data_IF_577702184658
#
_entry.id   IF_577702184658
#
_cell.length_a   1.000
_cell.length_b   1.000
_cell.length_c   1.000
_cell.angle_alpha   90.00
_cell.angle_beta   90.00
_cell.angle_gamma   90.00
#
_symmetry.space_group_name_H-M   'P 1'
#
loop_
_entity.id
_entity.type
_entity.pdbx_description
1 polymer ?
#
# COMPACT_ATOMS: atom_id res chain seq x y z
N UNK A 1 -39.19 7.03 -11.16
CA UNK A 1 -38.51 6.66 -12.42
C UNK A 1 -37.80 5.53 -11.77
N UNK A 2 -37.88 4.45 -11.19
CA UNK A 2 -37.54 3.18 -12.23
C UNK A 2 -36.23 2.98 -13.16
N UNK A 3 -35.10 2.47 -12.32
CA UNK A 3 -34.42 2.03 -13.28
C UNK A 3 -34.30 0.66 -12.78
N UNK A 4 -34.60 -0.58 -13.34
CA UNK A 4 -34.50 -1.46 -13.85
C UNK A 4 -33.42 -1.79 -14.78
N UNK A 5 -32.24 -2.07 -14.29
CA UNK A 5 -31.48 -2.80 -15.19
C UNK A 5 -31.25 -4.21 -14.81
N UNK A 6 -32.19 -5.00 -15.76
CA UNK A 6 -31.68 -6.36 -16.41
C UNK A 6 -30.34 -6.64 -16.49
N UNK A 7 -29.39 -7.31 -15.75
CA UNK A 7 -28.81 -8.31 -16.01
C UNK A 7 -29.06 -9.58 -16.26
N UNK A 8 -28.96 -9.44 -17.88
CA UNK A 8 -28.81 -10.52 -18.65
C UNK A 8 -27.53 -11.16 -18.57
N UNK A 9 -27.55 -12.60 -17.80
CA UNK A 9 -25.93 -13.39 -18.05
C UNK A 9 -26.38 -13.89 -19.66
N UNK A 10 -25.17 -13.32 -19.96
CA UNK A 10 -24.77 -13.60 -21.43
C UNK A 10 -23.92 -14.82 -21.29
N UNK A 11 -24.76 -16.17 -21.83
CA UNK A 11 -24.49 -16.94 -22.60
C UNK A 11 -22.91 -16.48 -22.63
N UNK A 12 -21.97 -17.65 -22.18
CA UNK A 12 -20.43 -17.01 -22.18
C UNK A 12 -19.82 -17.92 -23.52
N UNK A 13 -19.15 -17.93 -24.64
CA UNK A 13 -19.03 -18.58 -25.27
C UNK A 13 -17.64 -19.69 -25.28
N UNK A 14 -16.46 -19.46 -24.56
CA UNK A 14 -15.36 -20.22 -23.69
C UNK A 14 -14.56 -19.76 -23.13
N UNK A 15 -14.05 -20.03 -21.63
CA UNK A 15 -13.32 -20.01 -21.02
C UNK A 15 -11.59 -20.07 -20.45
N UNK A 16 -10.56 -20.04 -20.72
CA UNK A 16 -9.21 -20.63 -20.57
C UNK A 16 -8.84 -19.89 -19.59
N UNK A 17 -8.70 -20.99 -18.40
CA UNK A 17 -7.96 -20.34 -16.55
C UNK A 17 -6.88 -21.10 -16.75
N UNK A 18 -6.54 -20.78 -15.51
CA UNK A 18 -4.77 -21.03 -14.90
C UNK A 18 -5.73 -21.69 -13.79
N UNK A 19 -5.19 -22.88 -12.83
CA UNK A 19 -5.83 -23.20 -11.82
C UNK A 19 -4.05 -23.41 -10.87
N UNK A 20 -4.02 -22.38 -9.94
CA UNK A 20 -3.41 -22.19 -9.09
C UNK A 20 -3.68 -22.26 -7.20
N UNK A 21 -3.40 -21.35 -5.88
CA UNK A 21 -4.22 -20.88 -5.55
C UNK A 21 -5.66 -20.34 -5.75
N UNK A 22 -5.10 -19.47 -6.97
CA UNK A 22 -6.41 -18.77 -7.39
C UNK A 22 -6.51 -19.16 -8.81
N UNK A 23 -7.98 -19.24 -9.50
CA UNK A 23 -8.27 -19.44 -10.66
C UNK A 23 -8.14 -18.51 -11.03
N UNK A 24 -7.25 -18.06 -12.39
CA UNK A 24 -7.25 -16.62 -13.15
C UNK A 24 -7.55 -16.92 -14.88
N UNK A 25 -8.41 -16.06 -14.98
CA UNK A 25 -9.12 -15.91 -16.67
C UNK A 25 -7.81 -15.66 -17.24
N UNK A 26 -7.25 -16.39 -18.36
CA UNK A 26 -6.26 -16.14 -19.30
C UNK A 26 -7.51 -14.99 -20.56
N UNK A 27 -8.21 -16.27 -21.11
CA UNK A 27 -8.99 -15.35 -21.72
C UNK A 27 -10.54 -15.68 -22.21
N UNK A 28 -11.28 -14.74 -22.15
CA UNK A 28 -12.37 -14.80 -22.34
C UNK A 28 -13.23 -14.35 -23.69
N UNK A 29 -13.84 -14.98 -24.67
CA UNK A 29 -14.46 -14.58 -25.62
C UNK A 29 -13.75 -13.40 -26.44
N UNK A 30 -12.63 -13.96 -26.95
CA UNK A 30 -11.46 -12.72 -27.63
C UNK A 30 -10.92 -11.44 -26.94
N UNK A 31 -11.31 -11.90 -25.72
CA UNK A 31 -10.58 -10.27 -24.62
C UNK A 31 -9.25 -11.29 -23.53
N UNK A 32 -8.21 -11.27 -24.16
CA UNK A 32 -7.23 -11.61 -23.29
C UNK A 32 -6.83 -10.47 -21.54
N UNK A 33 -7.11 -11.58 -20.49
CA UNK A 33 -6.74 -10.49 -19.27
C UNK A 33 -5.91 -9.43 -19.54
N UNK A 34 -6.12 -8.94 -18.79
CA UNK A 34 -4.46 -7.82 -18.63
C UNK A 34 -3.78 -8.07 -17.73
N UNK A 35 -3.70 -9.24 -17.07
CA UNK A 35 -2.65 -10.15 -16.37
C UNK A 35 -1.45 -10.97 -17.32
N UNK A 36 -1.91 -11.00 -18.59
CA UNK A 36 -0.95 -11.97 -19.98
C UNK A 36 -0.81 -11.34 -20.47
N UNK A 37 -1.55 -9.48 -20.81
CA UNK A 37 -0.43 -9.24 -22.41
C UNK A 37 -0.07 -8.07 -22.15
N UNK A 38 1.04 -8.35 -22.41
CA UNK A 38 2.25 -6.89 -22.76
C UNK A 38 3.33 -7.18 -23.86
N UNK A 39 3.25 -6.00 -25.06
CA UNK A 39 4.02 -5.54 -25.56
C UNK A 39 4.97 -4.29 -24.76
N UNK A 40 6.02 -4.99 -24.55
CA UNK A 40 7.23 -4.63 -24.16
C UNK A 40 6.98 -3.18 -22.61
N UNK A 41 7.13 -4.41 -21.70
CA UNK A 41 6.73 -2.91 -20.39
C UNK A 41 7.91 -1.86 -20.03
N UNK A 42 7.94 -0.49 -20.78
CA UNK A 42 8.51 0.38 -20.50
C UNK A 42 8.21 1.12 -19.64
N UNK A 43 8.63 0.54 -18.22
CA UNK A 43 8.34 0.73 -16.96
C UNK A 43 9.41 1.71 -16.26
N UNK A 44 9.49 2.62 -15.70
CA UNK A 44 10.09 3.54 -14.05
C UNK A 44 9.15 3.73 -13.48
N UNK A 45 8.31 3.12 -13.79
CA UNK A 45 6.94 2.99 -12.57
C UNK A 45 7.01 1.86 -11.25
N UNK A 46 7.03 2.37 -10.15
CA UNK A 46 6.61 1.70 -9.03
C UNK A 46 5.19 1.15 -8.97
N UNK A 47 4.42 0.98 -10.05
CA UNK A 47 3.49 0.68 -9.91
C UNK A 47 3.30 -1.43 -10.50
N UNK A 48 2.47 -1.88 -9.63
CA UNK A 48 3.06 -3.45 -9.53
C UNK A 48 2.15 -3.80 -11.06
N UNK A 49 3.23 -4.11 -12.22
CA UNK A 49 3.04 -4.57 -13.29
C UNK A 49 1.56 -5.96 -12.94
N UNK A 50 0.45 -5.39 -14.20
CA UNK A 50 -0.17 -6.67 -14.28
C UNK A 50 -0.06 -7.65 -14.77
N UNK A 51 0.99 -8.47 -14.33
CA UNK A 51 1.32 -9.43 -14.82
C UNK A 51 1.50 -10.73 -14.16
N UNK A 52 0.92 -11.83 -14.75
CA UNK A 52 0.80 -12.71 -14.09
C UNK A 52 2.34 -13.89 -13.94
N UNK A 53 2.79 -14.12 -12.46
CA UNK A 53 3.74 -14.54 -11.77
C UNK A 53 4.00 -16.12 -11.64
N UNK A 54 4.77 -16.56 -11.55
CA UNK A 54 5.01 -17.72 -11.40
C UNK A 54 6.07 -17.85 -10.10
N UNK A 55 5.94 -17.85 -9.12
CA UNK A 55 6.76 -17.95 -7.63
C UNK A 55 8.23 -18.80 -8.02
N UNK A 56 9.29 -18.71 -6.84
CA UNK A 56 9.80 -19.40 -7.12
C UNK A 56 9.90 -20.90 -6.38
N UNK A 57 8.72 -21.43 -5.80
CA UNK A 57 8.31 -22.31 -5.00
C UNK A 57 7.60 -23.21 -6.21
N UNK A 58 6.97 -22.35 -7.24
CA UNK A 58 6.21 -23.51 -8.17
C UNK A 58 6.42 -24.16 -9.10
N UNK A 59 6.94 -25.40 -8.87
CA UNK A 59 7.58 -26.16 -10.22
C UNK A 59 6.31 -26.33 -11.07
N UNK A 60 5.13 -26.49 -10.74
CA UNK A 60 3.87 -26.75 -12.05
C UNK A 60 2.64 -26.00 -11.73
N UNK A 61 2.27 -25.33 -13.20
CA UNK A 61 1.02 -24.64 -13.23
C UNK A 61 -0.15 -25.48 -14.05
N UNK A 62 -1.35 -25.82 -14.02
CA UNK A 62 -2.13 -26.05 -13.91
C UNK A 62 -3.29 -25.36 -15.09
N UNK A 63 -3.51 -25.52 -16.49
CA UNK A 63 -4.23 -25.01 -17.36
C UNK A 63 -5.65 -25.53 -17.78
N UNK A 64 -6.63 -25.13 -17.49
CA UNK A 64 -8.05 -25.26 -17.94
C UNK A 64 -8.45 -24.83 -19.21
N UNK A 65 -9.38 -25.40 -19.93
CA UNK A 65 -9.25 -24.97 -21.20
C UNK A 65 -11.15 -24.99 -20.92
N UNK A 66 -12.47 -24.49 -21.29
CA UNK A 66 -13.55 -24.76 -21.19
C UNK A 66 -14.43 -24.43 -22.17
N UNK A 67 -14.92 -25.57 -22.95
CA UNK A 67 -15.92 -25.46 -23.72
C UNK A 67 -17.34 -25.02 -23.68
N UNK A 68 -17.72 -23.63 -23.54
CA UNK A 68 -19.02 -22.98 -22.86
C UNK A 68 -19.95 -22.96 -24.56
N UNK A 69 -19.44 -23.63 -25.58
CA UNK A 69 -20.29 -23.76 -26.73
C UNK A 69 -21.12 -24.57 -27.07
N UNK A 70 -21.94 -24.63 -27.82
CA UNK A 70 -22.77 -25.74 -28.30
C UNK A 70 -22.23 -26.37 -29.61
N UNK A 71 -20.86 -25.87 -30.19
CA UNK A 71 -20.12 -26.10 -30.76
C UNK A 71 -18.60 -26.97 -30.45
N UNK A 72 -18.30 -27.88 -31.56
CA UNK A 72 -16.90 -28.16 -31.32
C UNK A 72 -15.57 -27.21 -30.96
N UNK A 73 -14.71 -26.83 -30.13
CA UNK A 73 -14.16 -26.21 -30.03
C UNK A 73 -12.55 -26.67 -30.71
N UNK A 74 -11.91 -25.98 -31.21
CA UNK A 74 -10.76 -27.20 -31.68
C UNK A 74 -9.15 -25.73 -30.94
N UNK A 75 -8.50 -26.21 -30.20
CA UNK A 75 -7.88 -25.86 -29.19
C UNK A 75 -6.38 -26.37 -30.26
N UNK A 76 -5.41 -25.92 -30.37
CA UNK A 76 -3.75 -25.98 -30.41
C UNK A 76 -3.10 -25.02 -29.76
N UNK A 77 -1.97 -25.49 -28.44
CA UNK A 77 -1.11 -24.30 -28.13
C UNK A 77 0.56 -25.33 -28.40
N UNK A 78 1.10 -24.09 -28.46
CA UNK A 78 2.23 -24.53 -27.92
C UNK A 78 2.99 -23.59 -26.84
N UNK A 79 3.95 -24.10 -25.79
CA UNK A 79 4.61 -23.57 -25.14
C UNK A 79 5.93 -23.41 -24.89
N UNK A 80 6.97 -22.24 -25.16
CA UNK A 80 8.12 -22.08 -25.36
C UNK A 80 8.78 -21.41 -24.47
N UNK A 81 9.59 -21.15 -23.42
CA UNK A 81 10.33 -20.84 -22.64
C UNK A 81 11.19 -19.59 -24.04
N UNK A 82 11.45 -18.54 -23.59
CA UNK A 82 11.85 -17.22 -24.82
C UNK A 82 13.84 -17.29 -24.37
N UNK A 83 14.37 -17.92 -22.94
CA UNK A 83 15.25 -18.02 -22.86
C UNK A 83 15.18 -19.52 -22.31
N UNK A 84 15.56 -21.00 -23.49
CA UNK A 84 15.33 -22.45 -22.82
C UNK A 84 16.35 -22.73 -22.25
N UNK A 85 17.45 -21.66 -21.82
CA UNK A 85 18.91 -21.68 -21.58
C UNK A 85 18.67 -21.83 -19.68
N UNK A 86 17.42 -21.11 -19.33
CA UNK A 86 17.36 -20.83 -17.86
C UNK A 86 16.10 -21.64 -17.89
N UNK A 87 15.42 -21.68 -18.43
CA UNK A 87 14.08 -22.74 -17.76
C UNK A 87 13.65 -23.69 -18.85
N UNK A 88 13.59 -24.49 -18.62
CA UNK A 88 13.21 -25.24 -19.56
C UNK A 88 11.54 -25.62 -19.29
N UNK A 89 10.40 -26.25 -20.52
CA UNK A 89 9.19 -25.91 -20.28
C UNK A 89 8.92 -27.20 -20.26
N UNK A 90 8.21 -28.28 -19.65
CA UNK A 90 8.08 -30.06 -20.17
C UNK A 90 6.82 -29.85 -19.78
N UNK A 91 6.11 -30.29 -21.30
CA UNK A 91 4.35 -30.45 -21.32
C UNK A 91 4.32 -31.80 -21.57
N UNK A 92 3.38 -32.39 -20.96
CA UNK A 92 3.33 -33.81 -20.96
C UNK A 92 2.72 -34.65 -22.34
N UNK A 93 1.75 -33.85 -23.51
CA UNK A 93 1.76 -33.83 -24.52
C UNK A 93 1.98 -32.38 -25.99
N UNK A 94 2.26 -33.41 -26.90
CA UNK A 94 2.88 -32.53 -28.17
C UNK A 94 1.86 -31.98 -29.01
N UNK A 95 1.53 -30.82 -29.65
CA UNK A 95 1.19 -30.64 -30.84
C UNK A 95 0.10 -31.06 -31.55
N UNK A 96 -0.98 -32.07 -31.13
CA UNK A 96 -2.23 -32.50 -31.33
C UNK A 96 -3.60 -31.39 -31.62
N UNK A 97 -4.11 -31.13 -32.79
CA UNK A 97 -5.35 -30.47 -32.26
C UNK A 97 -6.48 -31.01 -31.41
N UNK A 98 -6.59 -30.28 -30.36
CA UNK A 98 -7.91 -30.86 -29.50
C UNK A 98 -8.68 -30.51 -29.88
N UNK A 99 -9.92 -31.28 -29.59
CA UNK A 99 -11.16 -30.93 -30.11
C UNK A 99 -11.69 -31.39 -28.88
N UNK A 100 -12.54 -30.02 -27.85
CA UNK A 100 -13.16 -29.80 -26.60
C UNK A 100 -14.48 -29.74 -27.16
N UNK A 101 -15.73 -31.30 -26.94
CA UNK A 101 -16.70 -31.16 -26.74
C UNK A 101 -17.42 -30.18 -26.22
N UNK A 102 -19.10 -29.84 -26.48
CA UNK A 102 -19.65 -28.61 -25.65
C UNK A 102 -19.61 -28.91 -24.10
N UNK A 103 -19.92 -28.35 -23.34
CA UNK A 103 -19.43 -28.18 -21.62
C UNK A 103 -18.15 -28.55 -21.33
N UNK A 104 -17.58 -29.59 -22.12
CA UNK A 104 -16.48 -30.26 -21.67
C UNK A 104 -15.41 -28.84 -20.96
N UNK A 105 -14.44 -29.90 -20.41
CA UNK A 105 -12.86 -29.04 -20.48
C UNK A 105 -11.60 -30.25 -20.52
N UNK A 106 -10.95 -29.42 -20.41
CA UNK A 106 -9.73 -29.88 -20.82
C UNK A 106 -8.51 -29.05 -20.12
N UNK A 107 -7.80 -30.19 -19.18
CA UNK A 107 -6.91 -29.62 -18.52
C UNK A 107 -4.80 -30.44 -18.68
N UNK A 108 -4.13 -29.49 -18.74
CA UNK A 108 -2.86 -29.94 -18.96
C UNK A 108 -1.96 -29.12 -17.87
N UNK A 109 -0.76 -29.72 -17.78
CA UNK A 109 0.34 -29.34 -16.48
C UNK A 109 1.20 -28.56 -17.46
N UNK A 110 1.77 -27.68 -17.31
CA UNK A 110 2.95 -27.32 -17.62
C UNK A 110 4.10 -27.26 -15.99
N UNK A 111 5.05 -28.00 -16.46
CA UNK A 111 6.19 -28.04 -14.97
C UNK A 111 7.79 -27.37 -15.75
N UNK A 112 7.86 -26.82 -14.93
CA UNK A 112 9.42 -26.45 -14.66
C UNK A 112 10.54 -26.06 -14.29
N UNK A 113 11.60 -26.72 -14.90
CA UNK A 113 12.70 -27.03 -14.39
C UNK A 113 13.64 -25.90 -14.77
N UNK A 114 14.49 -25.23 -13.78
CA UNK A 114 15.35 -24.14 -13.35
C UNK A 114 16.87 -25.06 -13.75
N UNK A 115 17.44 -24.49 -15.01
CA UNK A 115 18.69 -24.48 -15.16
C UNK A 115 19.58 -23.50 -14.85
N UNK A 116 20.77 -24.12 -15.01
CA UNK A 116 22.33 -22.93 -13.92
C UNK A 116 22.33 -21.61 -14.26
N UNK A 117 22.21 -21.08 -13.46
CA UNK A 117 22.84 -19.27 -13.35
C UNK A 117 23.60 -18.99 -14.73
N UNK A 118 22.83 -18.24 -15.76
CA UNK A 118 23.75 -17.48 -16.87
C UNK A 118 23.77 -15.90 -16.37
N UNK A 119 24.83 -15.25 -16.17
CA UNK A 119 24.32 -13.92 -15.98
C UNK A 119 23.87 -13.51 -14.93
N UNK A 120 23.58 -13.76 -13.69
CA UNK A 120 22.82 -13.15 -12.58
C UNK A 120 20.94 -12.94 -12.90
N UNK A 121 20.66 -13.54 -13.83
CA UNK A 121 19.42 -13.61 -14.20
C UNK A 121 18.76 -14.68 -13.96
N UNK A 122 17.56 -14.86 -12.95
CA UNK A 122 17.24 -15.71 -12.43
C UNK A 122 15.81 -16.24 -12.83
N UNK A 123 14.82 -15.24 -14.01
CA UNK A 123 14.23 -15.42 -14.61
C UNK A 123 14.02 -15.36 -16.22
N UNK A 124 12.87 -16.19 -16.39
CA UNK A 124 12.54 -15.57 -18.38
C UNK A 124 10.90 -15.82 -18.07
N UNK A 125 10.84 -14.99 -19.55
CA UNK A 125 9.18 -14.86 -20.26
C UNK A 125 8.97 -16.40 -20.71
N UNK A 126 7.79 -16.98 -20.44
CA UNK A 126 7.27 -18.22 -20.90
C UNK A 126 6.14 -17.56 -21.98
N UNK A 127 6.07 -18.05 -23.03
CA UNK A 127 5.06 -17.26 -24.10
C UNK A 127 4.08 -18.59 -24.74
N UNK A 128 3.00 -18.71 -24.46
CA UNK A 128 1.63 -19.73 -24.94
C UNK A 128 1.21 -19.07 -26.29
N UNK A 129 1.75 -19.86 -27.15
CA UNK A 129 0.95 -19.59 -28.46
C UNK A 129 0.09 -20.83 -28.53
N UNK A 130 -1.35 -19.97 -28.51
CA UNK A 130 -2.76 -20.78 -29.27
C UNK A 130 -3.45 -20.01 -29.98
N UNK A 131 -4.33 -21.44 -30.53
CA UNK A 131 -5.07 -21.27 -31.69
C UNK A 131 -6.26 -21.98 -31.23
N UNK A 132 -7.09 -21.30 -31.34
CA UNK A 132 -8.73 -21.53 -31.29
C UNK A 132 -9.16 -20.53 -32.61
N UNK A 133 -10.04 -21.80 -33.66
CA UNK A 133 -10.90 -21.72 -34.47
C UNK A 133 -10.16 -20.85 -35.73
N UNK A 134 -9.07 -21.77 -35.66
CA UNK A 134 -8.12 -20.33 -36.79
C UNK A 134 -7.64 -19.44 -36.04
N UNK A 135 -7.42 -18.64 -35.36
CA UNK A 135 -6.93 -17.48 -35.12
C UNK A 135 -5.61 -17.74 -33.53
N UNK A 136 -4.92 -17.20 -34.14
CA UNK A 136 -3.34 -17.56 -33.31
C UNK A 136 -3.42 -16.32 -32.37
N UNK A 137 -3.02 -16.86 -30.75
CA UNK A 137 -2.82 -16.09 -30.35
C UNK A 137 -1.51 -16.20 -29.40
N UNK A 138 -0.77 -14.99 -28.69
CA UNK A 138 0.44 -15.21 -27.68
C UNK A 138 -0.23 -14.53 -26.93
N UNK A 139 -0.35 -15.19 -25.57
CA UNK A 139 -0.17 -14.71 -24.54
C UNK A 139 1.43 -14.61 -23.50
N UNK A 140 2.32 -14.15 -22.55
CA UNK A 140 3.34 -13.98 -22.03
C UNK A 140 3.13 -14.39 -20.64
N UNK A 141 3.73 -14.95 -19.92
CA UNK A 141 4.09 -14.98 -18.04
C UNK A 141 5.26 -14.70 -17.92
N UNK A 142 5.72 -14.57 -16.63
CA UNK A 142 6.70 -14.36 -15.95
C UNK A 142 7.23 -15.52 -15.06
N UNK A 143 8.27 -16.35 -14.77
CA UNK A 143 8.73 -17.29 -14.01
C UNK A 143 9.90 -17.44 -13.76
N UNK A 144 9.86 -17.08 -12.13
CA UNK A 144 11.48 -17.13 -11.36
C UNK A 144 11.73 -18.51 -11.31
N UNK A 145 12.96 -18.57 -10.69
CA UNK A 145 14.02 -20.00 -10.22
C UNK A 145 14.82 -19.35 -8.59
N UNK A 146 14.90 -18.28 -8.69
CA UNK A 146 15.41 -17.72 -7.27
C UNK A 146 14.75 -16.49 -6.97
N UNK A 147 14.99 -16.55 -5.53
CA UNK A 147 14.14 -15.42 -4.95
C UNK A 147 15.25 -14.31 -5.03
N UNK A 148 14.96 -13.39 -6.53
CA UNK A 148 15.68 -11.93 -6.18
C UNK A 148 15.42 -11.17 -4.50
N UNK A 149 16.93 -11.73 -4.07
CA UNK A 149 17.06 -10.95 -2.91
C UNK A 149 17.83 -9.52 -3.22
N UNK A 150 16.90 -8.71 -3.66
CA UNK A 150 17.83 -6.99 -3.58
C UNK A 150 16.88 -5.63 -2.71
N UNK A 151 16.15 -6.55 -1.40
CA UNK A 151 15.43 -5.53 -0.55
C UNK A 151 16.03 -4.56 0.20
N UNK A 152 17.83 -4.63 -0.11
CA UNK A 152 18.62 -3.69 0.85
C UNK A 152 18.64 -2.52 0.84
N UNK A 153 18.55 -1.30 -0.27
CA UNK A 153 18.89 0.05 -0.57
C UNK A 153 17.35 0.76 -0.63
N UNK A 154 15.96 0.31 -1.27
CA UNK A 154 15.01 1.24 -1.25
C UNK A 154 14.28 1.35 0.42
N UNK A 155 14.46 0.38 1.11
CA UNK A 155 13.77 0.34 2.48
C UNK A 155 14.55 1.43 3.56
N UNK A 156 15.80 1.30 3.26
CA UNK A 156 16.88 2.39 4.14
C UNK A 156 16.49 3.92 3.72
N UNK A 157 16.28 4.39 2.72
CA UNK A 157 15.65 5.52 2.10
C UNK A 157 14.61 5.42 2.52
N UNK A 158 13.18 4.68 2.61
CA UNK A 158 12.19 4.75 2.76
C UNK A 158 11.85 5.43 4.61
N UNK A 159 13.06 4.46 5.10
CA UNK A 159 13.41 5.07 6.62
C UNK A 159 13.52 6.35 7.00
N UNK A 160 14.83 6.72 6.29
CA UNK A 160 15.07 8.02 6.23
C UNK A 160 13.94 9.40 6.04
N UNK A 161 13.65 8.92 4.99
CA UNK A 161 12.29 9.58 4.48
C UNK A 161 11.04 9.85 6.25
N UNK A 162 10.86 8.31 6.55
CA UNK A 162 10.01 8.54 7.67
C UNK A 162 10.21 9.12 8.76
N UNK A 163 11.59 9.51 9.00
CA UNK A 163 12.64 10.13 10.44
C UNK A 163 11.99 11.42 9.97
N UNK A 164 12.54 12.33 8.94
CA UNK A 164 11.90 13.56 8.31
C UNK A 164 10.62 13.82 8.37
N UNK A 165 9.41 12.60 7.60
CA UNK A 165 8.55 13.43 8.18
C UNK A 165 8.10 13.37 9.06
N UNK A 166 8.06 12.71 10.30
CA UNK A 166 7.64 12.26 11.79
C UNK A 166 7.81 13.55 12.55
N UNK A 167 9.84 14.29 12.08
CA UNK A 167 10.63 15.13 13.13
C UNK A 167 9.73 16.79 12.40
N UNK A 168 9.07 16.45 10.66
CA UNK A 168 8.71 18.00 10.24
C UNK A 168 7.03 18.02 10.91
N UNK A 169 6.18 16.88 10.27
CA UNK A 169 5.09 16.43 10.73
C UNK A 169 5.07 17.02 12.56
N UNK A 170 6.03 16.89 13.70
CA UNK A 170 5.75 17.04 14.73
C UNK A 170 5.94 18.34 14.60
N UNK A 171 6.97 18.84 14.56
CA UNK A 171 7.05 20.42 14.75
C UNK A 171 6.09 21.39 13.97
N UNK A 172 5.61 21.06 12.69
CA UNK A 172 4.83 21.26 11.82
C UNK A 172 2.84 21.02 12.52
N UNK A 173 2.96 20.62 13.06
CA UNK A 173 1.34 20.34 13.73
C UNK A 173 1.60 21.11 14.99
N UNK A 174 2.34 21.14 15.65
CA UNK A 174 2.31 22.42 17.06
C UNK A 174 2.24 23.51 16.85
N UNK A 175 2.84 24.18 15.54
CA UNK A 175 2.26 25.09 15.47
C UNK A 175 1.25 26.31 15.65
N UNK A 176 0.45 27.26 15.88
CA UNK A 176 -0.40 27.81 15.69
C UNK A 176 -1.07 28.30 14.60
N UNK A 177 -2.68 27.55 14.50
CA UNK A 177 -3.04 27.72 12.82
C UNK A 177 -3.79 29.09 12.95
N UNK A 178 -3.07 30.24 12.53
CA UNK A 178 -3.65 31.67 12.24
C UNK A 178 -4.82 31.86 11.30
N UNK A 179 -5.00 30.96 10.27
CA UNK A 179 -5.91 30.84 9.05
C UNK A 179 -7.46 30.78 8.97
N UNK A 180 -7.49 29.62 10.24
CA UNK A 180 -8.42 29.52 10.68
C UNK A 180 -8.98 29.67 11.98
N UNK A 181 -8.77 31.08 12.53
CA UNK A 181 -9.32 31.46 13.59
C UNK A 181 -10.48 30.58 14.67
N UNK A 182 -11.03 29.56 15.21
CA UNK A 182 -12.33 28.86 15.55
C UNK A 182 -11.77 27.14 15.13
N UNK A 183 -11.25 26.54 14.41
CA UNK A 183 -10.87 25.46 14.32
C UNK A 183 -10.13 24.88 15.72
N UNK A 184 -10.70 24.55 16.25
CA UNK A 184 -9.95 23.70 17.56
C UNK A 184 -9.71 22.39 17.14
N UNK A 185 -8.41 21.55 17.95
CA UNK A 185 -7.85 20.65 17.45
C UNK A 185 -8.67 19.78 18.20
N UNK A 186 -9.41 18.95 17.36
CA UNK A 186 -10.29 18.13 18.53
C UNK A 186 -9.52 16.60 19.23
N UNK A 187 -9.50 16.76 19.91
CA UNK A 187 -8.67 16.04 21.07
C UNK A 187 -9.28 14.29 20.98
N UNK A 188 -8.50 13.31 20.32
CA UNK A 188 -8.82 12.02 19.99
C UNK A 188 -9.20 11.56 21.02
N UNK A 189 -10.27 11.16 22.30
CA UNK A 189 -10.53 10.61 23.01
C UNK A 189 -10.60 9.12 22.75
N UNK A 190 -10.48 7.97 23.53
CA UNK A 190 -10.61 6.55 24.21
C UNK A 190 -11.59 6.05 22.59
N UNK A 191 -12.63 6.73 22.65
CA UNK A 191 -14.31 6.70 22.20
C UNK A 191 -14.12 6.95 20.60
N UNK A 192 -13.51 8.03 20.40
CA UNK A 192 -13.06 7.88 19.04
C UNK A 192 -12.09 6.90 18.29
N UNK A 193 -10.79 6.79 18.45
CA UNK A 193 -10.01 4.80 18.51
C UNK A 193 -11.00 4.26 17.98
N UNK A 194 -12.17 3.82 18.84
CA UNK A 194 -13.08 2.43 18.61
C UNK A 194 -13.47 2.64 17.54
N UNK A 195 -14.04 4.13 16.73
CA UNK A 195 -14.86 4.34 15.78
C UNK A 195 -14.08 4.18 14.66
N UNK A 196 -13.02 4.68 15.02
CA UNK A 196 -12.18 4.32 13.83
C UNK A 196 -11.76 2.96 13.20
N UNK A 197 -11.53 2.16 14.35
CA UNK A 197 -11.31 0.83 13.61
C UNK A 197 -12.80 0.06 13.15
N UNK A 198 -13.38 0.99 13.45
CA UNK A 198 -15.12 0.14 12.81
C UNK A 198 -15.44 0.46 12.19
N UNK A 199 -15.08 1.75 11.16
CA UNK A 199 -15.16 2.53 10.14
C UNK A 199 -14.06 1.78 9.29
N UNK A 200 -13.09 1.79 9.56
CA UNK A 200 -12.15 1.15 9.00
C UNK A 200 -12.18 -0.12 8.51
N UNK A 201 -12.26 -1.17 9.41
CA UNK A 201 -12.91 -2.17 9.08
C UNK A 201 -14.44 -2.11 7.78
N UNK A 202 -15.36 -1.66 7.96
CA UNK A 202 -16.40 -1.62 7.50
C UNK A 202 -15.76 -1.19 5.76
N UNK A 203 -14.94 -0.35 6.01
CA UNK A 203 -14.24 0.35 4.47
C UNK A 203 -13.31 -0.67 4.11
N UNK A 204 -12.76 -1.61 4.91
CA UNK A 204 -11.96 -2.47 4.29
C UNK A 204 -12.94 -3.93 3.59
N UNK A 205 -14.09 -4.38 4.22
CA UNK A 205 -14.66 -5.10 3.93
C UNK A 205 -15.56 -4.75 2.71
N UNK A 206 -15.88 -3.36 2.48
CA UNK A 206 -16.39 -2.75 1.42
C UNK A 206 -15.79 -2.98 0.40
N UNK A 207 -13.92 -2.40 0.43
CA UNK A 207 -12.77 -2.45 -0.46
C UNK A 207 -12.67 -4.23 -1.07
N UNK A 208 -13.32 -5.08 -0.16
CA UNK A 208 -12.85 -6.29 -0.67
C UNK A 208 -14.36 -7.26 -1.53
N UNK A 209 -15.45 -6.93 -0.93
CA UNK A 209 -16.76 -7.11 -1.68
C UNK A 209 -17.15 -6.84 -3.42
N UNK A 210 -16.74 -5.26 -2.60
CA UNK A 210 -17.26 -4.14 -3.78
C UNK A 210 -16.16 -3.61 -4.32
N UNK A 211 -15.11 -4.20 -4.71
CA UNK A 211 -14.27 -3.63 -5.50
C UNK A 211 -14.13 -2.62 -6.21
N UNK A 212 -14.67 -2.40 -7.82
CA UNK A 212 -14.65 -1.59 -8.42
C UNK A 212 -15.15 -0.63 -8.20
N UNK A 213 -16.87 -0.23 -7.42
CA UNK A 213 -17.24 1.00 -6.86
C UNK A 213 -16.39 1.74 -5.05
N UNK A 214 -16.25 0.62 -4.12
CA UNK A 214 -15.04 1.06 -3.58
C UNK A 214 -13.52 1.76 -3.69
N UNK A 215 -13.47 1.46 -4.72
CA UNK A 215 -11.91 1.29 -5.18
C UNK A 215 -12.20 3.10 -5.25
N UNK A 216 -13.05 3.13 -6.57
CA UNK A 216 -13.18 4.37 -7.56
C UNK A 216 -13.63 5.86 -6.14
N UNK A 217 -14.74 4.77 -5.30
CA UNK A 217 -15.16 6.17 -4.20
C UNK A 217 -13.76 6.26 -3.14
N UNK A 218 -13.25 5.59 -2.57
CA UNK A 218 -11.60 5.69 -1.75
C UNK A 218 -10.76 6.45 -2.45
N UNK A 219 -11.02 5.94 -4.10
CA UNK A 219 -9.97 7.03 -5.13
C UNK A 219 -10.47 8.75 -4.67
N UNK A 220 -11.47 8.65 -4.96
CA UNK A 220 -12.06 10.43 -4.98
C UNK A 220 -12.00 10.83 -3.75
N UNK A 221 -12.12 10.34 -2.64
CA UNK A 221 -12.19 10.63 -1.09
C UNK A 221 -10.31 11.39 -1.18
N UNK A 222 -10.02 10.26 -1.48
CA UNK A 222 -8.39 10.73 -0.99
C UNK A 222 -7.86 11.57 -2.14
N UNK A 223 -8.21 11.82 -3.40
CA UNK A 223 -7.97 12.69 -3.93
C UNK A 223 -8.69 14.49 -3.63
N UNK A 224 -9.66 14.41 -3.37
CA UNK A 224 -10.26 15.59 -2.36
C UNK A 224 -9.29 16.04 -1.25
N UNK A 225 -8.96 15.07 -0.63
CA UNK A 225 -8.34 14.94 0.62
C UNK A 225 -6.98 15.48 0.50
N UNK A 226 -6.39 14.85 -0.40
CA UNK A 226 -4.91 15.47 -1.11
C UNK A 226 -4.95 17.12 -1.45
N UNK A 227 -6.34 17.14 -2.27
CA UNK A 227 -6.64 18.81 -2.65
C UNK A 227 -6.39 19.66 -1.27
N UNK A 228 -7.07 19.50 -0.21
CA UNK A 228 -7.13 20.24 0.95
C UNK A 228 -6.08 20.64 1.70
N UNK A 229 -5.06 19.10 1.42
CA UNK A 229 -3.65 18.85 2.05
C UNK A 229 -2.52 19.98 1.70
N UNK A 230 -2.46 20.02 0.34
CA UNK A 230 -1.61 20.66 -0.44
C UNK A 230 -1.75 22.43 -0.19
N UNK A 231 -3.47 22.48 -0.85
CA UNK A 231 -3.85 24.04 -0.34
C UNK A 231 -3.23 24.62 1.07
N UNK A 232 -4.09 23.92 1.76
CA UNK A 232 -3.83 24.32 3.21
C UNK A 232 -1.83 24.09 3.80
N UNK A 233 -0.79 23.37 3.26
CA UNK A 233 -0.11 23.43 3.40
C UNK A 233 0.73 25.06 2.93
N UNK A 234 -0.04 24.86 1.53
CA UNK A 234 0.78 26.43 0.56
C UNK A 234 0.07 27.70 1.68
N UNK A 235 -0.46 27.33 1.28
CA UNK A 235 -1.34 28.72 2.40
C UNK A 235 -0.76 29.39 4.17
N UNK A 236 -0.48 27.96 4.60
CA UNK A 236 0.52 27.80 5.74
C UNK A 236 1.96 28.46 5.78
N UNK A 237 2.52 28.31 4.35
CA UNK A 237 4.24 28.41 3.82
C UNK A 237 3.85 30.23 3.48
N UNK A 238 2.74 30.43 2.54
CA UNK A 238 2.41 31.94 2.40
C UNK A 238 2.14 32.54 2.99
N UNK A 239 1.93 32.22 4.69
CA UNK A 239 1.39 33.30 5.23
C UNK A 239 2.62 33.62 5.83
N UNK A 240 3.92 33.51 6.21
CA UNK A 240 4.92 34.61 5.89
C UNK A 240 5.14 35.56 5.74
N UNK A 241 3.94 35.63 4.36
CA UNK A 241 4.29 36.98 3.10
C UNK A 241 3.30 38.12 3.15
N UNK A 242 3.72 39.10 3.18
CA UNK A 242 2.30 40.06 3.47
C UNK A 242 1.73 40.43 1.92
N UNK A 243 1.22 39.49 1.56
CA UNK A 243 0.20 39.20 0.14
C UNK A 243 -1.34 39.14 1.03
N UNK A 244 -2.13 40.01 0.00
CA UNK A 244 -3.28 40.06 0.64
C UNK A 244 -4.29 38.22 0.55
N UNK A 245 -4.44 37.84 1.70
CA UNK A 245 -5.51 36.56 1.89
C UNK A 245 -6.07 36.05 0.17
N UNK A 246 -6.86 36.85 -0.21
CA UNK A 246 -7.65 36.40 -1.46
C UNK A 246 -6.10 35.78 -2.74
N UNK A 247 -5.35 36.52 -2.83
CA UNK A 247 -4.45 36.30 -3.83
C UNK A 247 -3.77 34.83 -3.47
N UNK A 248 -3.40 34.50 -1.92
CA UNK A 248 -2.30 33.47 -1.52
C UNK A 248 -3.99 32.51 -1.65
N UNK A 249 -5.27 32.08 -1.51
CA UNK A 249 -5.71 31.36 -1.60
C UNK A 249 -6.09 30.95 -2.98
N UNK A 250 -6.17 31.97 -3.88
CA UNK A 250 -6.46 31.85 -5.32
C UNK A 250 -5.48 31.09 -6.04
N UNK A 251 -3.92 31.49 -5.69
CA UNK A 251 -2.45 30.82 -5.93
C UNK A 251 -2.65 29.26 -5.96
N UNK A 252 -2.58 29.15 -4.06
CA UNK A 252 -2.78 28.03 -3.71
C UNK A 252 -3.51 26.69 -3.99
N UNK A 253 -5.06 27.01 -4.48
CA UNK A 253 -5.80 26.49 -5.00
C UNK A 253 -5.69 26.02 -6.49
N UNK A 254 -5.19 26.55 -7.28
CA UNK A 254 -4.33 26.70 -8.43
C UNK A 254 -3.12 25.90 -8.48
N UNK A 255 -2.22 25.95 -7.96
CA UNK A 255 -1.52 24.71 -7.69
C UNK A 255 -1.59 23.31 -7.20
N UNK A 256 -2.43 23.33 -6.11
CA UNK A 256 -3.17 22.07 -5.62
C UNK A 256 -4.18 21.25 -7.15
N UNK A 257 -4.79 22.12 -7.56
CA UNK A 257 -5.35 21.24 -8.61
C UNK A 257 -4.49 21.24 -9.63
N UNK A 258 -3.53 21.50 -10.15
CA UNK A 258 -2.39 20.86 -11.03
C UNK A 258 -1.71 20.26 -10.79
N UNK A 259 -1.27 19.94 -9.18
CA UNK A 259 -0.46 19.01 -8.76
C UNK A 259 -1.32 17.49 -8.77
N UNK A 260 -3.09 17.75 -8.78
CA UNK A 260 -3.78 16.46 -8.81
C UNK A 260 -3.77 16.06 -10.11
N UNK A 261 -4.09 17.18 -11.20
CA UNK A 261 -4.51 16.73 -12.45
C UNK A 261 -3.16 15.90 -12.60
N UNK A 262 -1.75 16.61 -12.93
CA UNK A 262 -0.32 15.76 -13.29
C UNK A 262 -0.59 14.55 -12.43
N UNK A 263 -1.03 14.13 -11.40
CA UNK A 263 -0.71 12.84 -10.62
C UNK A 263 -2.15 11.87 -11.48
N UNK A 264 -3.13 12.59 -11.54
CA UNK A 264 -3.96 11.81 -12.47
C UNK A 264 -3.94 11.07 -13.55
N UNK A 265 -3.01 11.87 -14.81
CA UNK A 265 -2.46 11.15 -15.98
C UNK A 265 -0.77 10.53 -15.78
N UNK A 266 -0.35 11.17 -14.69
CA UNK A 266 0.87 10.01 -14.92
C UNK A 266 1.24 9.50 -13.73
N UNK A 267 0.26 9.35 -13.23
CA UNK A 267 0.14 8.31 -11.64
C UNK A 267 2.16 8.04 -11.45
N UNK A 268 3.12 9.07 -11.43
CA UNK A 268 4.05 8.39 -11.34
C UNK A 268 4.33 8.54 -9.22
N UNK A 269 5.77 7.37 -9.35
CA UNK A 269 5.90 7.30 -7.62
C UNK A 269 6.10 8.67 -6.62
N UNK A 270 6.80 9.43 -7.54
CA UNK A 270 7.19 11.18 -6.73
C UNK A 270 6.08 11.64 -6.73
N UNK A 271 5.19 11.95 -7.67
CA UNK A 271 3.71 12.30 -7.43
C UNK A 271 2.69 11.45 -6.27
N UNK A 272 2.83 10.74 -5.96
CA UNK A 272 2.03 9.53 -5.20
C UNK A 272 2.79 10.02 -3.48
N UNK A 273 3.95 10.20 -3.76
CA UNK A 273 4.58 10.10 -2.51
C UNK A 273 4.64 11.92 -1.47
N UNK A 274 4.46 12.49 -2.96
CA UNK A 274 4.22 14.64 -2.30
C UNK A 274 2.35 14.12 -2.17
N UNK A 275 2.03 13.76 -2.56
CA UNK A 275 0.48 13.60 -1.98
C UNK A 275 0.27 12.75 -0.48
N UNK A 276 0.77 11.87 -0.55
CA UNK A 276 1.23 10.67 0.76
C UNK A 276 1.53 11.97 1.70
N UNK A 277 2.79 12.28 2.13
CA UNK A 277 3.27 13.20 2.53
C UNK A 277 2.69 14.27 2.89
N UNK A 278 1.89 14.88 1.93
CA UNK A 278 0.62 16.35 1.82
C UNK A 278 -0.35 15.73 3.31
N UNK A 279 -0.91 14.45 2.93
CA UNK A 279 -1.92 14.00 3.88
C UNK A 279 -1.54 14.04 5.15
N UNK A 280 -0.16 13.31 5.23
CA UNK A 280 0.34 12.82 6.47
C UNK A 280 0.69 14.46 7.10
N UNK A 281 0.77 15.58 6.48
CA UNK A 281 1.16 16.62 7.58
C UNK A 281 0.20 17.49 7.71
N UNK A 282 -0.95 17.23 7.01
CA UNK A 282 -2.17 17.57 6.89
C UNK A 282 -3.43 16.93 8.34
N UNK A 283 -2.57 15.84 8.35
CA UNK A 283 -3.33 14.72 9.47
C UNK A 283 -2.38 15.08 10.70
N UNK A 284 -0.87 15.64 10.67
CA UNK A 284 -0.03 16.01 12.07
C UNK A 284 -0.79 17.51 12.28
N UNK A 285 -1.71 17.84 11.51
CA UNK A 285 -1.94 19.49 11.40
C UNK A 285 -3.54 19.68 12.64
N UNK A 286 -4.10 18.54 11.91
CA UNK A 286 -5.62 18.24 12.58
C UNK A 286 -5.94 17.26 13.71
N UNK A 287 -5.24 16.11 13.58
CA UNK A 287 -5.65 15.02 14.35
C UNK A 287 -4.39 14.99 16.19
N UNK A 288 -4.90 15.27 17.19
CA UNK A 288 -4.53 15.61 18.74
C UNK A 288 -4.89 14.38 19.21
N UNK A 289 -3.93 13.77 20.31
CA UNK A 289 -4.04 13.02 21.30
C UNK A 289 -4.04 13.95 22.11
N UNK A 290 -5.19 13.11 23.41
CA UNK A 290 -5.46 14.22 24.90
C UNK A 290 -4.39 13.77 25.74
N UNK A 291 -3.91 12.59 25.83
CA UNK A 291 -2.77 11.77 26.42
C UNK A 291 -2.07 10.71 25.76
N UNK A 292 -1.29 10.14 26.65
CA UNK A 292 -0.35 9.10 26.10
C UNK A 292 -1.36 7.91 26.35
N UNK A 293 -1.85 7.80 27.79
CA UNK A 293 -3.02 6.91 27.59
C UNK A 293 -3.47 6.54 26.24
N UNK A 294 -4.23 7.62 25.51
CA UNK A 294 -5.57 7.46 24.31
C UNK A 294 -4.60 6.59 23.15
N UNK A 295 -3.51 7.28 23.01
CA UNK A 295 -1.97 7.09 22.19
C UNK A 295 -2.00 5.58 22.59
N UNK A 296 -1.47 5.34 23.38
CA UNK A 296 -1.17 4.05 23.49
C UNK A 296 -1.97 2.82 23.08
N UNK A 297 -3.32 3.21 23.52
CA UNK A 297 -4.80 2.46 23.07
C UNK A 297 -5.56 2.48 22.14
N UNK A 298 -5.00 3.36 21.31
CA UNK A 298 -4.82 3.72 20.02
C UNK A 298 -4.16 2.96 18.70
N UNK A 299 -3.02 2.73 19.27
CA UNK A 299 -1.75 1.87 18.91
C UNK A 299 -2.24 0.34 19.10
N UNK A 300 -2.33 -0.11 20.13
CA UNK A 300 -2.57 -1.44 20.32
C UNK A 300 -3.18 -1.76 19.70
N UNK A 301 -4.47 -1.18 19.40
CA UNK A 301 -5.98 -1.31 18.62
C UNK A 301 -5.76 -1.81 17.12
N UNK A 302 -4.83 -0.95 16.82
CA UNK A 302 -4.16 -0.53 15.19
C UNK A 302 -3.53 -1.64 15.20
N UNK A 303 -2.75 -2.40 16.17
CA UNK A 303 -1.68 -3.42 15.73
C UNK A 303 -2.76 -4.53 16.08
N UNK A 304 -3.99 -4.71 17.03
CA UNK A 304 -4.65 -5.82 16.56
C UNK A 304 -5.46 -6.31 15.79
N UNK A 305 -5.57 -4.79 15.19
CA UNK A 305 -6.40 -4.52 13.81
C UNK A 305 -5.87 -5.41 12.71
N UNK A 306 -4.61 -5.50 12.21
CA UNK A 306 -3.68 -5.56 11.38
C UNK A 306 -3.11 -7.05 11.80
N UNK A 307 -2.90 -7.32 12.89
CA UNK A 307 -3.06 -8.52 13.06
C UNK A 307 -4.41 -9.64 12.63
N UNK A 308 -5.96 -9.25 12.84
CA UNK A 308 -6.66 -9.77 12.86
C UNK A 308 -7.06 -10.17 10.76
N UNK A 309 -6.97 -9.12 10.08
CA UNK A 309 -6.55 -8.49 8.87
C UNK A 309 -5.54 -9.31 7.69
N UNK A 310 -4.99 -9.28 8.69
CA UNK A 310 -3.56 -10.63 7.60
C UNK A 310 -3.37 -11.62 7.87
N UNK A 311 -3.45 -12.24 9.32
CA UNK A 311 -3.64 -13.63 10.06
C UNK A 311 -5.25 -14.52 10.06
N UNK A 312 -5.97 -13.71 10.93
CA UNK A 312 -7.28 -14.03 10.89
C UNK A 312 -8.23 -14.71 9.84
N UNK A 313 -8.10 -13.14 9.30
CA UNK A 313 -9.18 -13.14 7.94
C UNK A 313 -9.12 -14.13 6.72
N UNK A 314 -7.82 -14.65 6.45
CA UNK A 314 -7.74 -15.88 5.38
C UNK A 314 -8.70 -17.16 6.16
N UNK A 315 -8.62 -17.38 7.41
CA UNK A 315 -9.73 -18.44 8.04
C UNK A 315 -10.99 -17.97 7.65
N UNK A 316 -11.14 -16.80 7.35
CA UNK A 316 -12.83 -16.83 7.57
C UNK A 316 -13.43 -16.65 6.06
N UNK A 317 -12.10 -15.61 5.00
CA UNK A 317 -12.54 -15.32 3.85
C UNK A 317 -11.68 -16.13 2.69
N UNK A 318 -10.99 -17.07 3.21
CA UNK A 318 -9.70 -18.16 2.19
C UNK A 318 -8.98 -17.60 1.80
N UNK A 319 -8.90 -16.06 1.74
CA UNK A 319 -7.59 -15.12 1.76
C UNK A 319 -7.16 -13.60 2.09
N UNK A 320 -5.94 -13.66 2.74
CA UNK A 320 -5.76 -12.32 3.60
C UNK A 320 -6.65 -10.71 2.51
N UNK A 321 -7.09 -10.40 3.71
CA UNK A 321 -8.00 -9.10 2.86
C UNK A 321 -6.75 -8.16 2.75
N UNK A 322 -6.27 -7.64 3.47
CA UNK A 322 -5.27 -6.99 3.31
C UNK A 322 -4.25 -6.85 2.21
N UNK A 323 -3.86 -8.07 1.92
CA UNK A 323 -3.10 -9.08 1.08
C UNK A 323 -3.75 -8.20 -0.44
N UNK A 324 -4.48 -9.28 -0.73
CA UNK A 324 -5.40 -9.01 -1.99
C UNK A 324 -6.13 -7.60 -1.95
N UNK A 325 -6.04 -6.77 -1.22
CA UNK A 325 -6.42 -5.60 -1.50
C UNK A 325 -4.86 -4.71 -1.87
N UNK A 326 -4.10 -4.75 -1.52
CA UNK A 326 -2.77 -4.00 -1.37
C UNK A 326 -2.14 -4.71 -2.73
N UNK A 327 -2.39 -5.57 -3.43
CA UNK A 327 -2.46 -6.04 -4.76
C UNK A 327 -3.18 -5.85 -5.99
N UNK A 328 -4.35 -5.60 -5.53
CA UNK A 328 -5.55 -5.22 -6.78
C UNK A 328 -5.80 -3.86 -6.79
N UNK A 329 -5.32 -3.39 -5.86
CA UNK A 329 -6.13 -1.97 -5.87
C UNK A 329 -4.96 -0.10 -5.91
N UNK A 330 -4.68 0.32 -6.81
CA UNK A 330 -3.54 0.94 -6.95
C UNK A 330 -4.23 2.38 -6.01
N UNK A 331 -4.07 2.71 -5.11
CA UNK A 331 -4.40 3.48 -4.40
C UNK A 331 -3.20 4.71 -3.48
N UNK A 332 -3.19 6.10 -3.57
CA UNK A 332 -2.08 6.55 -2.76
C UNK A 332 -2.07 6.73 -1.05
N UNK A 333 -2.27 5.02 -0.86
CA UNK A 333 -2.35 5.10 0.66
C UNK A 333 -0.60 4.66 1.34
N UNK A 334 0.04 4.54 0.71
CA UNK A 334 1.70 4.28 0.24
C UNK A 334 2.53 4.71 0.04
N UNK A 335 3.97 5.11 0.75
CA UNK A 335 5.22 5.35 0.16
C UNK A 335 5.46 4.59 -0.37
N UNK A 336 6.08 5.44 -1.68
CA UNK A 336 6.83 3.99 -2.57
C UNK A 336 8.28 4.33 -2.51
N UNK A 337 9.42 3.50 -2.98
CA UNK A 337 11.03 3.60 -2.80
C UNK A 337 11.15 2.89 -3.87
N UNK A 338 11.87 2.90 -5.71
CA UNK A 338 12.57 2.60 -6.33
C UNK A 338 13.61 1.95 -5.22
N UNK A 339 14.02 0.42 -6.11
CA UNK A 339 15.52 0.64 -6.01
C UNK A 339 16.34 1.52 -6.62
N UNK A 340 17.31 1.93 -6.09
CA UNK A 340 18.23 3.18 -6.82
C UNK A 340 19.14 2.13 -7.06
N UNK A 341 19.26 0.71 -7.05
CA UNK A 341 20.26 -0.34 -7.75
C UNK A 341 19.33 -0.55 -8.55
N UNK A 342 19.61 -0.33 -10.36
CA UNK A 342 18.84 -0.86 -11.29
C UNK A 342 19.43 -2.28 -11.50
N UNK A 343 18.87 -3.51 -11.09
CA UNK A 343 19.56 -4.69 -11.55
C UNK A 343 18.74 -4.65 -13.25
N UNK A 344 19.46 -4.49 -14.47
CA UNK A 344 18.79 -4.91 -15.07
C UNK A 344 18.32 -6.10 -15.47
N UNK A 345 18.75 -7.20 -14.89
CA UNK A 345 18.10 -8.54 -15.19
C UNK A 345 17.28 -8.80 -14.13
N UNK A 346 16.24 -8.39 -14.26
CA UNK A 346 14.42 -8.40 -13.88
C UNK A 346 13.18 -7.66 -14.37
N UNK A 347 12.37 -8.15 -14.64
CA UNK A 347 11.66 -7.19 -15.56
C UNK A 347 10.53 -6.79 -14.62
N UNK A 348 10.57 -7.08 -13.34
CA UNK A 348 10.21 -5.97 -11.64
C UNK A 348 10.85 -5.11 -11.70
N UNK A 349 10.70 -3.98 -11.51
CA UNK A 349 11.26 -2.95 -10.54
C UNK A 349 10.67 -3.39 -8.56
N UNK A 350 11.05 -4.02 -8.14
CA UNK A 350 10.39 -3.99 -6.82
C UNK A 350 10.49 -2.69 -6.03
N UNK A 351 9.57 -1.95 -5.34
CA UNK A 351 10.15 -0.70 -4.95
C UNK A 351 8.78 -1.20 -3.21
N UNK A 352 10.14 0.12 -2.62
CA UNK A 352 9.92 -0.85 -0.86
C UNK A 352 8.47 -0.25 -1.22
N UNK A 353 7.54 -0.54 -0.09
CA UNK A 353 6.39 0.13 0.04
C UNK A 353 6.54 0.16 2.17
N UNK A 354 6.23 1.25 2.49
CA UNK A 354 5.80 1.61 3.37
C UNK A 354 4.23 2.26 3.64
N UNK A 355 3.33 1.89 4.66
CA UNK A 355 1.94 2.15 4.86
C UNK A 355 2.10 3.60 5.61
N UNK A 356 1.43 4.76 5.15
CA UNK A 356 1.09 5.76 5.68
C UNK A 356 0.36 6.09 6.66
N UNK A 357 -0.32 4.80 7.42
CA UNK A 357 -0.34 4.40 8.57
C UNK A 357 0.40 4.35 9.75
N UNK A 358 1.63 3.86 9.56
CA UNK A 358 2.43 3.14 10.24
C UNK A 358 3.37 4.62 10.99
N UNK A 359 3.41 5.26 9.70
CA UNK A 359 4.35 6.72 10.14
C UNK A 359 3.23 7.89 11.19
N UNK A 360 1.97 7.84 10.57
CA UNK A 360 1.04 8.55 11.04
C UNK A 360 0.58 8.48 12.66
N UNK A 361 0.49 6.98 12.95
CA UNK A 361 -0.36 6.62 14.04
C UNK A 361 1.00 7.14 15.16
N UNK A 362 2.33 6.24 15.36
CA UNK A 362 3.05 6.64 15.63
C UNK A 362 3.67 8.33 15.54
N UNK A 363 3.62 8.88 14.72
CA UNK A 363 4.16 10.02 14.29
C UNK A 363 3.21 10.93 15.15
N UNK A 364 1.69 10.93 15.41
CA UNK A 364 0.62 11.50 16.47
C UNK A 364 1.42 11.48 17.94
N UNK A 365 1.70 10.41 18.36
CA UNK A 365 2.60 10.23 19.65
C UNK A 365 3.61 11.26 19.87
N UNK A 366 4.66 10.90 19.08
CA UNK A 366 5.95 11.25 19.42
C UNK A 366 5.48 13.30 18.79
N UNK A 367 4.16 13.76 18.28
CA UNK A 367 3.91 14.83 18.13
C UNK A 367 3.06 15.34 19.71
N UNK A 368 2.64 14.46 20.24
CA UNK A 368 1.73 14.98 21.53
C UNK A 368 3.05 14.57 22.79
N UNK A 369 3.78 14.24 22.25
CA UNK A 369 4.94 14.11 23.81
C UNK A 369 6.05 15.92 23.34
N UNK A 370 6.67 16.41 22.38
CA UNK A 370 7.09 17.20 21.89
C UNK A 370 6.11 18.38 22.19
N UNK A 371 4.66 18.58 21.99
CA UNK A 371 4.07 19.68 22.32
C UNK A 371 4.01 19.44 23.57
N UNK A 372 3.76 18.25 24.62
CA UNK A 372 4.08 18.14 26.19
C UNK A 372 5.22 19.27 26.92
N UNK A 373 6.60 18.64 26.04
CA UNK A 373 7.75 19.18 26.45
C UNK A 373 7.74 20.20 26.23
N UNK A 374 7.48 21.22 25.29
CA UNK A 374 7.41 22.51 24.66
C UNK A 374 6.70 23.14 26.01
N UNK A 375 5.13 22.79 25.84
CA UNK A 375 4.60 23.42 26.89
C UNK A 375 5.06 23.20 28.65
N UNK A 376 5.97 22.21 29.01
CA UNK A 376 6.48 22.21 30.26
C UNK A 376 7.79 22.68 30.75
N UNK A 377 8.06 23.60 29.73
CA UNK A 377 9.80 24.06 29.56
C UNK A 377 10.96 23.20 29.58
N UNK A 378 10.19 22.00 29.19
CA UNK A 378 11.23 20.56 29.23
C UNK A 378 12.16 20.48 28.33
N UNK A 379 13.72 19.83 28.14
CA UNK A 379 14.70 19.62 27.27
C UNK A 379 13.37 18.37 26.59
N UNK A 380 14.05 18.53 25.22
CA UNK A 380 13.32 17.41 23.78
C UNK A 380 13.95 16.02 23.99
N UNK A 381 14.27 16.03 25.17
CA UNK A 381 14.82 14.29 25.77
C UNK A 381 14.13 13.61 25.31
N UNK A 382 12.37 13.59 25.70
CA UNK A 382 11.54 12.42 25.72
C UNK A 382 11.70 12.32 24.27
N UNK A 383 11.55 13.21 23.42
CA UNK A 383 11.51 13.26 22.08
C UNK A 383 12.31 12.91 21.13
N UNK A 384 13.39 13.27 21.26
CA UNK A 384 15.02 12.47 20.78
C UNK A 384 14.75 11.07 20.71
N UNK A 385 14.62 10.90 22.14
CA UNK A 385 14.28 9.14 22.50
C UNK A 385 12.87 8.55 21.80
N UNK A 386 12.14 9.25 21.63
CA UNK A 386 10.98 8.47 20.71
C UNK A 386 11.71 8.32 19.72
N UNK A 387 11.84 8.83 18.70
CA UNK A 387 12.48 9.36 17.55
C UNK A 387 13.19 8.24 17.51
N UNK A 388 14.50 8.35 18.03
CA UNK A 388 15.29 6.87 18.22
C UNK A 388 14.92 5.34 18.29
N UNK A 389 13.40 5.44 19.14
CA UNK A 389 12.81 3.97 19.64
C UNK A 389 12.22 3.63 17.83
N UNK A 390 11.71 5.29 17.44
CA UNK A 390 10.88 4.72 16.13
C UNK A 390 12.00 3.49 15.34
N UNK A 391 13.13 4.70 15.06
CA UNK A 391 14.02 3.74 14.00
C UNK A 391 14.63 2.39 14.41
N UNK A 392 14.79 2.70 15.97
CA UNK A 392 15.41 0.91 15.76
C UNK A 392 13.94 -0.35 15.72
N UNK A 393 12.83 0.25 15.34
CA UNK A 393 11.56 -0.50 15.74
C UNK A 393 12.17 -0.81 14.37
N UNK A 394 11.46 0.26 13.01
CA UNK A 394 11.88 -0.09 11.88
C UNK A 394 12.98 -0.84 11.45
N UNK A 395 14.01 -0.79 11.93
CA UNK A 395 15.41 -1.12 12.02
C UNK A 395 15.13 -2.63 11.57
N UNK A 396 14.50 -2.56 13.05
CA UNK A 396 14.58 -4.74 13.72
C UNK A 396 13.66 -4.91 12.78
N UNK A 397 12.79 -4.57 12.56
CA UNK A 397 11.74 -5.20 11.24
C UNK A 397 12.30 -5.71 9.84
N UNK A 398 13.22 -4.56 9.42
CA UNK A 398 13.96 -4.89 8.13
C UNK A 398 14.90 -6.09 8.35
N UNK A 399 15.98 -5.77 9.28
CA UNK A 399 16.92 -7.09 9.67
C UNK A 399 15.86 -8.35 9.83
N UNK A 400 14.52 -8.73 10.34
CA UNK A 400 13.82 -9.80 10.66
C UNK A 400 13.90 -10.36 9.54
N UNK A 401 13.05 -9.01 8.28
CA UNK A 401 12.61 -9.94 6.75
C UNK A 401 13.87 -10.33 6.04
N UNK A 402 14.95 -9.81 6.77
CA UNK A 402 15.89 -10.19 5.85
C UNK A 402 16.54 -11.25 5.97
N UNK A 403 16.40 -11.64 7.21
CA UNK A 403 17.55 -12.78 7.58
C UNK A 403 16.41 -14.06 7.96
N UNK A 404 15.60 -14.26 8.12
CA UNK A 404 14.24 -14.98 8.98
C UNK A 404 13.32 -15.22 7.61
N UNK A 405 13.46 -14.09 6.69
CA UNK A 405 12.13 -14.14 5.71
C UNK A 405 10.45 -13.84 6.18
N UNK A 406 10.68 -14.09 7.63
CA UNK A 406 8.82 -13.77 8.11
C UNK A 406 8.62 -12.05 8.10
N UNK A 407 7.17 -12.70 7.41
CA UNK A 407 6.63 -11.31 7.39
C UNK A 407 5.70 -10.95 8.48
N UNK A 408 5.83 -10.37 9.62
CA UNK A 408 5.15 -9.53 10.38
C UNK A 408 4.50 -8.23 10.30
N UNK A 409 3.59 -7.80 10.41
CA UNK A 409 3.17 -6.38 10.45
C UNK A 409 4.42 -5.62 11.08
N UNK A 410 4.30 -4.92 10.16
CA UNK A 410 5.46 -3.59 11.16
C UNK A 410 5.01 -2.82 12.17
N UNK A 411 4.16 -3.20 12.38
CA UNK A 411 3.56 -1.98 14.34
C UNK A 411 4.15 -3.50 15.55
N UNK A 412 4.15 -4.01 14.85
CA UNK A 412 4.60 -5.20 15.72
C UNK A 412 5.66 -5.09 16.25
N UNK A 413 7.01 -4.35 15.52
CA UNK A 413 7.95 -4.12 16.12
C UNK A 413 8.36 -2.41 16.33
N UNK A 414 7.58 -1.52 15.80
CA UNK A 414 7.49 -0.02 15.97
C UNK A 414 6.89 0.13 17.43
N UNK A 415 5.52 -0.41 17.69
CA UNK A 415 4.84 -0.04 18.93
C UNK A 415 5.27 -0.27 20.21
N UNK A 416 6.33 -1.37 20.31
CA UNK A 416 7.31 -1.68 21.58
C UNK A 416 8.18 -0.97 21.65
N UNK A 417 9.27 -0.86 20.45
CA UNK A 417 9.99 0.39 20.45
C UNK A 417 9.55 1.94 20.92
N UNK A 418 8.76 2.29 20.48
CA UNK A 418 8.64 3.74 20.48
C UNK A 418 8.14 3.87 21.96
N UNK A 419 7.14 2.92 22.16
CA UNK A 419 6.45 3.32 23.80
C UNK A 419 7.82 3.03 24.76
N UNK A 420 8.27 2.16 24.83
CA UNK A 420 9.66 1.69 25.37
C UNK A 420 10.39 2.87 25.76
N UNK A 421 10.66 3.88 24.80
CA UNK A 421 11.54 4.58 23.97
C UNK A 421 10.81 6.38 24.72
N UNK A 422 9.61 6.05 25.14
CA UNK A 422 8.60 7.17 25.78
C UNK A 422 8.82 7.33 27.43
N UNK A 423 8.27 5.80 27.61
CA UNK A 423 7.99 5.33 28.63
C UNK A 423 9.45 5.51 29.69
N UNK A 424 10.41 4.88 29.67
CA UNK A 424 12.03 5.33 30.14
C UNK A 424 12.34 6.63 30.60
N UNK A 425 12.58 6.95 29.06
CA UNK A 425 12.95 8.76 29.84
C UNK A 425 11.88 9.45 30.58
N UNK A 426 10.55 9.16 30.40
CA UNK A 426 9.46 9.85 31.49
C UNK A 426 9.61 9.38 32.76
N UNK A 427 10.16 8.45 32.84
CA UNK A 427 9.79 7.73 34.47
C UNK A 427 11.81 8.24 35.03
N UNK A 428 12.31 8.05 34.40
CA UNK A 428 13.64 8.70 35.27
C UNK A 428 13.71 10.29 34.97
N UNK A 429 13.13 11.11 34.18
CA UNK A 429 12.27 12.32 34.51
C UNK A 429 11.17 12.38 35.64
N UNK A 430 10.70 11.55 36.11
CA UNK A 430 9.51 11.62 37.09
C UNK A 430 8.21 12.41 36.49
N UNK A 431 7.78 12.12 35.45
CA UNK A 431 7.04 13.15 34.83
C UNK A 431 6.03 12.22 33.51
N UNK A 432 5.97 10.49 34.36
CA UNK A 432 5.30 9.84 33.38
C UNK A 432 3.84 9.92 34.14
N UNK A 433 3.13 10.13 34.99
CA UNK A 433 1.70 10.69 35.01
C UNK A 433 1.25 11.82 34.83
N UNK A 434 2.27 12.66 34.50
CA UNK A 434 1.75 13.63 33.78
C UNK A 434 1.38 13.41 32.31
N UNK A 435 2.03 13.03 31.56
CA UNK A 435 2.33 12.49 30.41
C UNK A 435 1.03 10.99 29.90
N UNK A 436 0.96 10.36 30.81
CA UNK A 436 0.20 9.23 30.71
C UNK A 436 -1.28 9.60 31.29
N UNK A 437 -1.44 10.68 32.24
CA UNK A 437 -3.19 11.23 31.79
C UNK A 437 -3.07 12.61 31.51
N UNK A 438 -2.33 12.80 30.76
CA UNK A 438 -2.78 14.30 29.88
C UNK A 438 -2.95 15.41 30.78
N UNK A 439 -3.33 15.31 31.84
CA UNK A 439 -3.93 16.54 32.83
C UNK A 439 -3.17 17.60 32.81
N UNK A 440 -1.59 17.81 32.58
CA UNK A 440 -0.86 18.90 33.38
C UNK A 440 -1.06 19.61 31.57
N UNK A 441 -1.17 19.12 30.06
CA UNK A 441 -1.33 19.95 29.34
C UNK A 441 -2.98 20.66 29.57
N UNK A 442 -3.87 19.89 29.70
CA UNK A 442 -4.76 20.75 29.98
C UNK A 442 -5.12 21.89 31.05
N UNK A 443 -4.44 21.98 32.13
CA UNK A 443 -4.26 22.96 32.90
C UNK A 443 -3.27 23.94 32.31
N UNK A 444 -2.43 23.52 31.98
CA UNK A 444 -1.50 24.79 30.91
C UNK A 444 -1.83 25.74 30.07
N UNK A 445 -3.20 24.85 29.48
CA UNK A 445 -3.83 25.41 27.83
C UNK A 445 -5.04 26.46 29.01
N UNK A 446 -5.93 25.88 30.37
CA UNK A 446 -6.25 26.93 31.10
C UNK A 446 -5.60 27.59 31.26
N UNK A 447 -4.50 28.01 31.65
CA UNK A 447 -3.46 29.19 32.68
C UNK A 447 -3.41 30.51 31.35
N UNK A 448 -2.97 29.34 30.64
CA UNK A 448 -2.95 30.68 28.82
C UNK A 448 -3.63 31.27 28.85
N UNK A 449 -4.65 30.27 28.83
CA UNK A 449 -5.98 30.94 28.04
C UNK A 449 -6.40 32.21 29.30
N UNK A 450 -6.04 32.17 30.22
CA UNK A 450 -6.83 33.13 31.71
C UNK A 450 -5.23 34.07 31.68
N UNK A 451 -4.57 34.08 31.21
CA UNK A 451 -3.34 35.22 30.76
C UNK A 451 -3.60 35.82 29.36
N UNK A 452 -4.52 35.79 28.87
CA UNK A 452 -4.45 36.09 27.33
C UNK A 452 -6.39 36.95 27.49
N UNK A 453 -6.97 36.82 28.29
CA UNK A 453 -8.44 37.58 28.52
C UNK A 453 -7.77 38.53 29.71
#
# INVERSE_FOLDING_TARGET
MIIIFFFLYSVLSYTFVIHGENTTIIEQDSILSSKFSQTNPIQTQCQPLRLYIVGSTQNESEFIVKNNNETDLHFKFNITSVDSNIISVHHKKQLEKITIKPNNSFEFNVKYICLKKIEDQTWTTIQIMYQINENQHTAYYYKFCEASETYFHPLAILLFFSLIIIVGGSIYGIKEWKLFGGVQNEAYGPKAAIIFIIVSSFLLISLYKFQTFASSLTYIIMMFTAFISIETILLDIQNEYSYSNNIKILFSTIMSGILIILYHYSKTWILNNILAVSIIFFSFRILEFDSLRTGTIFMFLAFFYDLFWLFVSPTIFGQSVIQNITTTIELPIKLLSPSLIKNCNSPYQQCSILGIGDILIVGLIIKYILKFEKLSGENNLIFFSSILGYGIGLTSYFILIYYYHIQYPALFYIIPTTLLSIVIPSIVKSLFLQIWNGAFVIKLIEEQELEMI
#
